data_IF_916003135916
#
_entry.id   IF_916003135916
#
_cell.length_a   1.000
_cell.length_b   1.000
_cell.length_c   1.000
_cell.angle_alpha   90.00
_cell.angle_beta   90.00
_cell.angle_gamma   90.00
#
_symmetry.space_group_name_H-M   'P 1'
#
loop_
_entity.id
_entity.type
_entity.pdbx_description
1 polymer ?
#
# COMPACT_ATOMS: atom_id res chain seq x y z
N UNK A 1 -8.13 -2.35 -24.88
CA UNK A 1 -8.52 -2.79 -24.09
C UNK A 1 -8.45 -2.08 -22.47
N UNK A 2 -9.99 -2.48 -21.79
CA UNK A 2 -9.52 -1.49 -20.45
C UNK A 2 -9.09 -2.78 -19.35
N UNK A 3 -7.47 -2.46 -18.84
CA UNK A 3 -6.52 -3.30 -18.38
C UNK A 3 -7.51 -3.31 -17.18
N UNK A 4 -8.29 -4.30 -16.98
CA UNK A 4 -8.92 -5.34 -15.34
C UNK A 4 -8.06 -4.70 -14.35
N UNK A 5 -8.18 -3.54 -13.59
CA UNK A 5 -6.91 -3.28 -12.16
C UNK A 5 -7.57 -4.66 -11.04
N UNK A 6 -6.84 -5.85 -11.07
CA UNK A 6 -7.58 -6.47 -9.50
C UNK A 6 -6.89 -5.66 -8.55
N UNK A 7 -7.45 -5.10 -7.41
CA UNK A 7 -7.33 -5.18 -6.26
C UNK A 7 -7.67 -5.71 -4.97
N UNK A 8 -7.16 -5.93 -4.08
CA UNK A 8 -6.81 -6.92 -3.00
C UNK A 8 -6.55 -6.02 -1.64
N UNK A 9 -6.93 -5.89 -0.77
CA UNK A 9 -7.11 -5.22 0.16
C UNK A 9 -6.97 -6.71 1.20
N UNK A 10 -5.72 -6.35 2.02
CA UNK A 10 -5.29 -6.93 3.68
C UNK A 10 -5.52 -6.20 4.55
N UNK A 11 -6.53 -6.37 5.56
CA UNK A 11 -6.11 -5.48 6.65
C UNK A 11 -5.27 -6.53 7.93
N UNK A 12 -4.40 -6.18 8.24
CA UNK A 12 -3.60 -6.11 9.77
C UNK A 12 -3.91 -5.63 10.67
N UNK A 13 -3.52 -6.29 11.99
CA UNK A 13 -3.19 -6.06 13.19
C UNK A 13 -1.61 -7.40 13.14
N UNK A 14 -0.62 -5.86 14.18
CA UNK A 14 0.17 -6.32 14.33
C UNK A 14 0.39 -7.51 15.70
N UNK A 15 0.86 -8.37 15.82
CA UNK A 15 0.82 -9.03 17.47
C UNK A 15 1.96 -8.45 18.39
N UNK A 16 1.44 -7.66 19.30
CA UNK A 16 2.38 -7.25 20.40
C UNK A 16 2.98 -8.34 21.10
N UNK A 17 2.93 -9.35 21.00
CA UNK A 17 3.47 -10.48 21.54
C UNK A 17 4.52 -11.24 20.88
N UNK A 18 4.21 -11.59 19.62
CA UNK A 18 4.96 -12.06 18.79
C UNK A 18 6.04 -11.47 17.72
N UNK A 19 5.76 -10.28 17.41
CA UNK A 19 6.13 -9.52 16.37
C UNK A 19 5.78 -9.77 14.99
N UNK A 20 4.75 -10.57 15.13
CA UNK A 20 4.04 -11.71 13.61
C UNK A 20 3.08 -10.24 13.43
N UNK A 21 2.33 -10.70 12.18
CA UNK A 21 0.99 -9.97 11.42
C UNK A 21 0.41 -10.70 11.25
N UNK A 22 -1.08 -10.85 11.88
CA UNK A 22 -2.13 -11.72 12.10
C UNK A 22 -3.15 -10.74 10.56
N UNK A 23 -3.45 -11.50 9.84
CA UNK A 23 -4.10 -11.37 8.44
C UNK A 23 -5.56 -11.97 9.06
N UNK A 24 -6.39 -10.52 9.67
CA UNK A 24 -7.84 -11.04 9.85
C UNK A 24 -9.05 -10.92 8.90
N UNK A 25 -8.88 -11.46 7.74
CA UNK A 25 -9.67 -12.08 6.29
C UNK A 25 -9.04 -11.31 5.46
N UNK A 26 -9.43 -12.26 4.04
CA UNK A 26 -9.49 -11.86 2.53
C UNK A 26 -10.91 -10.81 2.59
N UNK A 27 -10.82 -9.65 2.76
CA UNK A 27 -12.36 -8.55 2.70
C UNK A 27 -12.46 -8.01 1.52
N UNK A 28 -13.28 -7.90 0.68
CA UNK A 28 -13.18 -7.13 -0.41
C UNK A 28 -14.01 -6.02 0.43
N UNK A 29 -13.03 -5.21 1.41
CA UNK A 29 -13.48 -4.05 1.92
C UNK A 29 -12.63 -2.73 1.71
N UNK A 30 -13.22 -1.90 0.77
CA UNK A 30 -12.23 -0.41 0.76
C UNK A 30 -13.73 0.31 0.15
N UNK A 31 -13.86 1.35 1.12
CA UNK A 31 -14.33 2.59 0.30
C UNK A 31 -13.64 3.31 -0.80
N UNK A 32 -12.80 2.77 -0.85
CA UNK A 32 -11.85 3.22 -2.12
C UNK A 32 -12.46 2.51 -3.40
N UNK A 33 -12.91 3.66 -4.48
CA UNK A 33 -13.71 2.98 -5.57
C UNK A 33 -13.04 2.63 -6.64
N UNK A 34 -11.77 3.40 -6.62
CA UNK A 34 -10.61 3.37 -7.88
C UNK A 34 -9.13 3.40 -7.05
N UNK A 35 -8.08 3.06 -7.88
CA UNK A 35 -6.70 3.77 -7.59
C UNK A 35 -6.19 4.26 -8.79
N UNK A 36 -6.02 5.22 -9.47
CA UNK A 36 -4.86 5.66 -10.56
C UNK A 36 -3.26 6.06 -9.80
N UNK A 37 -2.61 5.41 -10.45
CA UNK A 37 -1.14 5.23 -10.43
C UNK A 37 -0.62 6.50 -11.62
N UNK A 38 0.00 7.60 -11.34
CA UNK A 38 0.67 8.63 -11.77
C UNK A 38 2.21 8.11 -11.54
N UNK A 39 3.12 9.22 -12.50
CA UNK A 39 4.35 9.73 -11.99
C UNK A 39 4.85 10.70 -11.12
N UNK A 40 5.16 11.18 -10.12
CA UNK A 40 5.32 12.37 -9.38
C UNK A 40 5.46 13.23 -9.88
N UNK A 41 4.60 14.32 -9.59
CA UNK A 41 4.59 15.98 -10.38
C UNK A 41 4.97 16.62 -9.88
N UNK A 42 4.65 16.69 -8.12
CA UNK A 42 4.84 17.12 -6.68
C UNK A 42 6.62 17.40 -6.84
N UNK A 43 6.65 18.41 -6.50
CA UNK A 43 8.55 18.98 -6.12
C UNK A 43 8.56 17.91 -4.35
N UNK A 44 7.73 17.93 -3.51
CA UNK A 44 8.23 17.63 -2.19
C UNK A 44 7.78 15.90 -2.54
N UNK A 45 7.25 14.75 -3.65
CA UNK A 45 7.50 13.64 -3.72
C UNK A 45 8.67 13.40 -4.70
N UNK A 46 9.19 13.81 -5.73
CA UNK A 46 10.70 14.10 -6.01
C UNK A 46 11.61 13.72 -4.76
N UNK A 47 11.34 15.04 -4.22
CA UNK A 47 12.49 15.20 -2.62
C UNK A 47 12.15 13.42 -1.76
N UNK A 48 11.06 13.12 -1.57
CA UNK A 48 11.12 11.72 -1.12
C UNK A 48 11.40 10.98 -1.76
N UNK A 49 12.03 11.14 -3.44
CA UNK A 49 12.09 9.58 -3.97
C UNK A 49 10.83 8.61 -4.12
N UNK A 50 10.12 9.65 -4.11
CA UNK A 50 8.34 8.54 -4.41
C UNK A 50 8.52 8.29 -6.05
N UNK A 51 8.41 7.13 -6.17
CA UNK A 51 9.06 6.39 -8.23
C UNK A 51 7.24 6.51 -8.69
N UNK A 52 6.23 6.61 -7.73
CA UNK A 52 4.93 6.49 -8.24
C UNK A 52 4.00 7.20 -6.96
N UNK A 53 2.76 7.77 -7.87
CA UNK A 53 1.93 8.44 -6.80
C UNK A 53 0.92 7.26 -7.23
N UNK A 54 0.28 6.90 -6.03
CA UNK A 54 -1.28 6.49 -6.13
C UNK A 54 -2.78 7.19 -5.52
N UNK A 55 -3.62 7.45 -6.17
CA UNK A 55 -4.71 8.15 -5.65
C UNK A 55 -6.44 7.46 -5.84
N UNK A 56 -6.88 8.31 -5.04
CA UNK A 56 -8.45 7.79 -5.24
C UNK A 56 -9.14 9.05 -4.18
N UNK A 57 -10.29 8.95 -5.27
CA UNK A 57 -11.65 9.85 -5.04
C UNK A 57 -12.81 9.28 -4.74
N UNK A 58 -13.28 9.84 -4.19
CA UNK A 58 -15.01 9.49 -3.66
C UNK A 58 -15.62 10.78 -3.53
N UNK A 59 -16.98 11.42 -4.37
CA UNK A 59 -17.66 12.33 -4.40
C UNK A 59 -16.87 13.99 -4.33
N UNK A 60 -15.93 13.69 -5.29
CA UNK A 60 -14.77 14.50 -5.68
C UNK A 60 -13.74 14.94 -4.49
N UNK A 61 -13.75 14.08 -3.62
CA UNK A 61 -13.37 14.37 -2.03
C UNK A 61 -12.12 13.28 -2.53
N UNK A 62 -10.49 13.92 -2.37
CA UNK A 62 -9.62 12.98 -2.50
C UNK A 62 -9.67 11.74 -0.97
N UNK A 63 -9.47 10.78 -1.34
CA UNK A 63 -9.58 9.19 0.11
C UNK A 63 -8.55 8.77 -0.06
N UNK A 64 -7.61 8.77 -1.07
CA UNK A 64 -6.44 8.57 -0.86
C UNK A 64 -5.27 9.04 -1.96
N UNK A 65 -4.37 9.51 -1.33
CA UNK A 65 -3.56 9.87 -2.06
C UNK A 65 -1.33 9.83 -1.40
N UNK A 66 -0.69 9.15 -1.84
CA UNK A 66 0.52 9.11 -1.25
C UNK A 66 1.57 8.94 -2.36
N UNK A 67 2.47 9.01 -2.08
CA UNK A 67 3.79 8.58 -3.20
C UNK A 67 4.57 7.60 -2.43
N UNK A 68 4.63 6.68 -3.54
CA UNK A 68 5.21 5.07 -3.57
C UNK A 68 6.48 5.28 -3.36
N UNK A 69 7.35 5.10 -2.45
CA UNK A 69 8.82 4.76 -2.35
C UNK A 69 9.73 3.71 -2.62
N UNK A 70 9.95 3.10 -3.68
CA UNK A 70 10.26 1.18 -3.67
C UNK A 70 11.33 1.25 -2.44
N UNK A 71 10.82 -0.11 -2.48
CA UNK A 71 11.49 -1.39 -1.30
C UNK A 71 12.48 -2.26 -2.24
N UNK A 72 12.00 -2.70 -3.18
CA UNK A 72 12.69 -3.81 -4.45
C UNK A 72 11.13 -4.72 -4.45
N UNK A 73 11.22 -5.55 -5.54
CA UNK A 73 10.63 -6.80 -5.71
C UNK A 73 9.10 -6.25 -6.27
N UNK A 74 8.56 -5.14 -6.93
CA UNK A 74 7.75 -4.62 -7.09
C UNK A 74 6.40 -4.06 -6.06
N UNK A 75 7.44 -3.87 -4.99
CA UNK A 75 7.06 -3.57 -3.57
C UNK A 75 7.21 -1.99 -3.24
N UNK A 76 6.73 -0.96 -2.42
CA UNK A 76 6.35 0.03 -2.59
C UNK A 76 5.73 0.45 -0.87
N UNK A 77 6.58 1.54 -0.84
CA UNK A 77 5.78 2.17 0.41
C UNK A 77 5.28 3.73 0.80
N UNK A 78 4.39 3.78 1.44
CA UNK A 78 3.62 5.36 1.49
C UNK A 78 2.81 5.41 2.85
N UNK A 79 2.71 6.91 3.31
CA UNK A 79 1.66 7.15 4.30
C UNK A 79 0.77 7.71 3.66
N UNK A 80 -0.33 7.56 4.01
CA UNK A 80 -1.62 8.12 3.42
C UNK A 80 -2.26 9.06 4.55
N UNK A 81 -2.27 10.61 4.41
CA UNK A 81 -2.68 11.88 5.44
C UNK A 81 -4.17 11.72 5.34
N UNK A 82 -4.87 11.56 6.57
CA UNK A 82 -6.26 11.62 6.30
C UNK A 82 -6.36 13.01 7.08
N UNK A 83 -7.55 13.43 6.88
CA UNK A 83 -8.32 14.74 7.29
C UNK A 83 -8.02 15.03 8.79
N UNK A 84 -8.37 14.09 9.41
CA UNK A 84 -7.72 14.05 10.81
C UNK A 84 -6.38 14.27 11.01
N UNK A 85 -5.36 14.46 10.43
CA UNK A 85 -4.23 14.34 10.44
C UNK A 85 -3.57 12.94 11.10
N UNK A 86 -4.38 11.89 10.92
CA UNK A 86 -4.01 10.52 11.28
C UNK A 86 -3.30 10.10 9.67
N UNK A 87 -2.41 9.10 10.24
CA UNK A 87 -1.44 8.94 8.62
C UNK A 87 -1.87 7.13 9.17
N UNK A 88 -2.34 6.76 7.56
CA UNK A 88 -2.03 5.65 7.45
C UNK A 88 -0.86 4.78 7.09
N UNK A 89 0.06 3.39 7.35
CA UNK A 89 0.58 3.63 6.27
C UNK A 89 0.60 2.15 5.49
N UNK A 90 0.77 2.27 4.16
CA UNK A 90 0.52 1.52 3.26
C UNK A 90 2.20 0.86 2.54
N UNK A 91 1.56 -0.31 2.58
CA UNK A 91 2.24 -1.46 1.79
C UNK A 91 1.93 -1.84 0.09
N UNK A 92 2.16 -1.65 -0.68
CA UNK A 92 2.10 -1.90 -2.22
C UNK A 92 2.74 -2.82 -2.88
N UNK A 93 2.27 -4.10 -3.38
CA UNK A 93 2.91 -4.55 -4.46
C UNK A 93 2.25 -4.01 -5.84
N UNK A 94 2.85 -3.75 -7.02
CA UNK A 94 2.73 -2.90 -8.38
C UNK A 94 2.89 -3.86 -9.25
N UNK A 95 2.26 -4.73 -10.13
CA UNK A 95 2.78 -5.59 -11.38
C UNK A 95 1.96 -4.53 -12.31
N UNK A 96 2.91 -4.06 -12.75
CA UNK A 96 2.50 -3.09 -14.18
C UNK A 96 2.27 -3.88 -15.55
N UNK A 97 2.75 -5.33 -15.91
CA UNK A 97 2.57 -6.05 -16.91
C UNK A 97 1.37 -6.90 -16.62
N UNK A 98 0.80 -7.22 -15.64
CA UNK A 98 -0.34 -8.08 -15.01
C UNK A 98 -1.45 -6.91 -14.60
N UNK A 99 -1.20 -5.69 -14.64
CA UNK A 99 -2.49 -4.87 -14.04
C UNK A 99 -2.75 -5.12 -12.96
N UNK A 100 -2.10 -5.44 -11.66
CA UNK A 100 -2.30 -5.74 -10.56
C UNK A 100 -1.90 -5.11 -9.12
N UNK A 101 -2.84 -4.98 -8.26
CA UNK A 101 -2.63 -4.28 -7.51
C UNK A 101 -2.82 -4.89 -6.22
N UNK A 102 -1.59 -5.00 -5.10
CA UNK A 102 -2.09 -5.29 -3.84
C UNK A 102 -1.87 -4.08 -3.12
N UNK A 103 -3.12 -4.03 -2.19
CA UNK A 103 -3.03 -2.64 -1.52
C UNK A 103 -3.39 -3.28 0.65
N UNK A 104 -2.08 -2.96 1.29
CA UNK A 104 -2.16 -2.82 2.51
C UNK A 104 -1.94 -2.05 3.08
N UNK A 105 -3.19 -2.53 4.48
CA UNK A 105 -3.44 -0.62 4.71
C UNK A 105 -2.84 -1.11 6.54
N UNK A 106 -2.10 -0.28 7.01
CA UNK A 106 -2.18 -0.19 8.19
C UNK A 106 -2.97 0.83 9.01
N UNK A 107 -3.96 0.63 9.76
CA UNK A 107 -4.59 2.02 9.94
C UNK A 107 -3.74 2.93 11.29
N UNK A 108 -4.04 4.29 10.99
CA UNK A 108 -3.74 5.24 12.04
C UNK A 108 -2.10 4.88 12.71
N UNK A 109 -1.19 4.19 11.82
CA UNK A 109 -0.03 3.77 11.90
C UNK A 109 0.94 4.48 11.11
N UNK A 110 2.44 5.20 11.49
CA UNK A 110 2.71 5.74 10.39
C UNK A 110 4.93 5.25 11.10
N UNK A 111 5.09 4.00 10.79
CA UNK A 111 6.15 3.36 11.34
C UNK A 111 7.67 4.29 11.27
N UNK A 112 8.38 4.96 12.42
CA UNK A 112 9.33 5.79 12.62
C UNK A 112 10.15 5.09 11.23
N UNK A 113 10.86 3.87 11.14
CA UNK A 113 11.46 3.04 10.11
C UNK A 113 10.79 2.58 8.82
N UNK A 114 10.31 3.25 8.28
CA UNK A 114 9.41 2.71 7.24
C UNK A 114 9.70 1.72 6.40
N UNK A 115 10.99 1.86 5.68
CA UNK A 115 11.39 0.83 4.86
C UNK A 115 11.77 -0.55 5.74
N UNK A 116 12.23 -0.35 6.99
CA UNK A 116 12.42 -1.83 7.47
C UNK A 116 11.01 -2.31 7.87
N UNK A 117 10.49 -1.73 8.71
CA UNK A 117 8.98 -2.19 8.83
C UNK A 117 8.14 -2.92 7.70
N UNK A 118 8.34 -1.98 6.29
CA UNK A 118 8.18 -2.40 4.91
C UNK A 118 8.62 -3.72 4.68
N UNK A 119 9.54 -4.29 4.43
CA UNK A 119 10.63 -5.12 4.04
C UNK A 119 10.54 -6.25 5.76
N UNK A 120 9.99 -5.66 6.56
CA UNK A 120 10.13 -7.42 7.63
C UNK A 120 8.54 -7.89 7.37
N UNK A 121 7.27 -6.99 7.06
CA UNK A 121 6.31 -6.83 6.09
C UNK A 121 6.30 -8.16 5.14
N UNK A 122 6.80 -7.24 3.96
CA UNK A 122 6.60 -8.71 3.07
C UNK A 122 7.40 -9.56 3.48
N UNK A 123 8.95 -9.92 4.18
CA UNK A 123 9.52 -10.81 4.82
C UNK A 123 8.34 -11.97 4.74
N UNK A 124 7.34 -11.37 5.93
CA UNK A 124 6.66 -12.35 6.93
C UNK A 124 5.40 -12.89 5.59
N UNK A 125 5.09 -12.25 4.97
CA UNK A 125 4.17 -12.45 3.64
C UNK A 125 4.53 -13.78 2.72
N UNK A 126 6.07 -13.57 2.82
CA UNK A 126 6.89 -14.47 2.07
C UNK A 126 6.76 -15.61 3.00
N UNK A 127 6.66 -15.80 4.14
CA UNK A 127 7.12 -17.06 4.71
C UNK A 127 5.87 -17.73 5.18
N UNK A 128 4.28 -16.99 5.24
CA UNK A 128 3.08 -17.47 5.08
C UNK A 128 2.80 -17.84 3.63
N UNK A 129 3.42 -17.86 3.21
CA UNK A 129 2.89 -17.90 1.40
C UNK A 129 1.93 -17.28 0.86
N UNK A 130 2.00 -15.95 1.37
CA UNK A 130 1.12 -14.80 1.53
C UNK A 130 1.26 -13.72 0.23
N UNK A 131 2.63 -13.85 -0.38
CA UNK A 131 3.38 -13.22 -1.28
C UNK A 131 2.23 -13.17 -2.84
N UNK A 132 1.70 -12.17 -2.96
CA UNK A 132 0.88 -12.27 -4.91
C UNK A 132 1.97 -12.51 -5.53
N UNK A 133 1.80 -13.99 -5.76
CA UNK A 133 2.73 -14.70 -6.65
C UNK A 133 2.68 -14.73 -7.93
N UNK A 134 3.28 -14.93 -8.39
CA UNK A 134 4.22 -14.68 -10.13
C UNK A 134 3.09 -16.08 -10.81
N UNK A 135 1.52 -15.51 -10.61
CA UNK A 135 0.85 -16.64 -11.86
C UNK A 135 0.64 -15.82 -13.06
#
# INVERSE_FOLDING_TARGET
MSKSIVYVHCQYKKSKILNTYDIVGDKIVSDIPFIRVETPNEDFLKKQRAKFVIQSFKNRKKILFTGLIPIGHNYYYGDNVKPNNKKDFLVIYYNSIRSVIHLYIFENRSPRKKADFANDFVYHLGHIGKLPNNI
#
